data_IF_875736657768
#
_entry.id   IF_875736657768
#
_cell.length_a   1.000
_cell.length_b   1.000
_cell.length_c   1.000
_cell.angle_alpha   90.00
_cell.angle_beta   90.00
_cell.angle_gamma   90.00
#
_symmetry.space_group_name_H-M   'P 1'
#
loop_
_entity.id
_entity.type
_entity.pdbx_description
1 polymer ?
#
# COMPACT_ATOMS: atom_id res chain seq x y z
N UNK A 1 -19.59 8.19 12.45
CA UNK A 1 -18.77 8.26 11.06
C UNK A 1 -17.57 7.86 10.75
N UNK A 2 -17.01 7.85 9.70
CA UNK A 2 -14.89 6.63 9.99
C UNK A 2 -14.25 7.78 10.78
N UNK A 3 -14.11 8.85 11.29
CA UNK A 3 -13.31 9.33 12.47
C UNK A 3 -13.96 9.18 14.20
N UNK A 4 -15.25 8.58 13.96
CA UNK A 4 -15.83 8.41 15.29
C UNK A 4 -15.13 7.80 16.40
N UNK A 5 -14.91 8.15 17.71
CA UNK A 5 -13.79 7.27 18.53
C UNK A 5 -14.62 6.95 19.44
N UNK A 6 -15.05 4.96 19.47
CA UNK A 6 -15.81 4.54 20.48
C UNK A 6 -14.98 4.58 22.32
N UNK A 7 -14.19 5.36 22.57
CA UNK A 7 -14.46 5.57 23.65
C UNK A 7 -14.34 6.84 24.29
N UNK A 8 -15.21 8.13 23.45
CA UNK A 8 -14.84 9.47 23.52
C UNK A 8 -16.68 9.77 23.40
N UNK A 9 -17.16 10.33 24.70
CA UNK A 9 -18.69 10.29 25.32
C UNK A 9 -19.11 11.63 23.76
N UNK A 10 -18.43 12.75 23.85
CA UNK A 10 -18.42 13.85 22.89
C UNK A 10 -18.76 13.18 21.04
N UNK A 11 -18.15 12.32 20.81
CA UNK A 11 -18.14 11.37 19.72
C UNK A 11 -19.78 10.78 19.95
N UNK A 12 -19.47 10.22 20.72
CA UNK A 12 -20.96 9.15 21.01
C UNK A 12 -22.10 9.92 21.25
N UNK A 13 -22.04 10.97 21.80
CA UNK A 13 -23.44 11.79 21.79
C UNK A 13 -23.77 12.75 20.33
N UNK A 14 -22.90 12.53 19.69
CA UNK A 14 -23.05 13.38 18.30
C UNK A 14 -23.87 12.48 17.51
N UNK A 15 -22.90 11.33 17.26
CA UNK A 15 -23.66 9.91 16.72
C UNK A 15 -24.89 9.65 17.04
N UNK A 16 -24.92 9.83 17.90
CA UNK A 16 -26.56 9.63 18.44
C UNK A 16 -27.84 10.80 17.91
N UNK A 17 -26.90 12.25 18.05
CA UNK A 17 -27.96 13.57 18.55
C UNK A 17 -28.02 13.55 16.49
N UNK A 18 -27.24 13.24 15.72
CA UNK A 18 -27.29 13.08 14.33
C UNK A 18 -27.57 11.87 13.94
N UNK A 19 -28.19 10.57 14.62
CA UNK A 19 -28.05 9.34 13.94
C UNK A 19 -27.07 9.27 12.44
N UNK A 20 -26.06 9.22 13.32
CA UNK A 20 -24.54 9.08 12.23
C UNK A 20 -24.28 7.71 12.45
N UNK A 21 -24.24 6.56 11.40
CA UNK A 21 -24.23 5.18 11.74
C UNK A 21 -22.84 5.53 12.02
N UNK A 22 -22.24 3.92 13.07
CA UNK A 22 -20.76 3.44 13.06
C UNK A 22 -20.50 2.76 11.48
N UNK A 23 -19.16 2.97 11.39
CA UNK A 23 -18.59 2.24 10.30
C UNK A 23 -17.18 2.05 10.93
N UNK A 24 -17.82 0.03 10.52
CA UNK A 24 -16.65 -0.78 11.73
C UNK A 24 -15.55 -1.45 10.07
N UNK A 25 -15.69 -1.06 8.77
CA UNK A 25 -14.97 -1.14 7.95
C UNK A 25 -15.04 -0.62 6.37
N UNK A 26 -14.13 -0.11 6.26
CA UNK A 26 -13.73 0.86 4.89
C UNK A 26 -13.11 -0.30 3.96
N UNK A 27 -13.54 -0.14 2.81
CA UNK A 27 -12.66 -0.75 1.48
C UNK A 27 -12.88 0.06 0.41
N UNK A 28 -11.58 0.41 -0.12
CA UNK A 28 -11.35 1.67 -1.17
C UNK A 28 -10.35 1.37 -2.06
N UNK A 29 -10.48 1.20 -2.80
CA UNK A 29 -8.84 0.94 -3.94
C UNK A 29 -9.19 2.47 -5.20
N UNK A 30 -7.96 3.07 -4.92
CA UNK A 30 -7.51 3.98 -5.70
C UNK A 30 -7.79 4.09 -7.15
N UNK A 31 -7.58 5.20 -8.05
CA UNK A 31 -7.52 5.06 -9.12
C UNK A 31 -5.92 4.73 -9.55
N UNK A 32 -5.98 4.20 -10.94
CA UNK A 32 -4.67 3.70 -11.22
C UNK A 32 -3.63 4.48 -11.40
N UNK A 33 -3.86 5.53 -11.23
CA UNK A 33 -2.49 6.67 -11.61
C UNK A 33 -1.29 6.32 -11.89
N UNK A 34 -0.62 5.73 -11.69
CA UNK A 34 0.75 5.01 -12.38
C UNK A 34 0.64 4.10 -13.57
N UNK A 35 -0.65 3.36 -13.57
CA UNK A 35 -0.79 2.83 -14.91
C UNK A 35 -1.02 3.46 -16.16
N UNK A 36 -2.36 4.80 -15.48
CA UNK A 36 -2.58 5.52 -16.51
C UNK A 36 -1.08 6.14 -17.20
N UNK A 37 -0.09 7.03 -16.20
CA UNK A 37 0.96 7.94 -16.39
C UNK A 37 1.74 6.62 -17.85
N UNK A 38 1.92 5.71 -17.10
CA UNK A 38 2.63 4.33 -18.27
C UNK A 38 2.39 4.13 -19.02
N UNK A 39 0.82 4.17 -19.33
CA UNK A 39 -0.15 4.21 -20.74
C UNK A 39 0.52 5.01 -21.59
N UNK A 40 1.02 6.45 -21.42
CA UNK A 40 1.42 7.48 -22.21
C UNK A 40 0.15 8.24 -22.14
N UNK A 41 -1.04 7.64 -21.50
CA UNK A 41 -2.09 8.61 -21.51
C UNK A 41 -2.22 10.14 -21.68
N UNK A 42 -3.10 11.11 -22.17
CA UNK A 42 -2.69 12.63 -22.19
C UNK A 42 -2.60 13.21 -20.92
N UNK A 43 -2.16 14.23 -20.79
CA UNK A 43 -1.95 15.38 -19.14
C UNK A 43 -3.31 15.48 -18.57
N UNK A 44 -4.55 15.27 -19.17
CA UNK A 44 -5.83 15.60 -18.16
C UNK A 44 -6.12 14.34 -18.50
N UNK A 45 -6.00 13.08 -18.81
CA UNK A 45 -6.27 12.10 -18.34
C UNK A 45 -5.89 11.52 -16.85
N UNK A 46 -4.52 11.72 -17.04
CA UNK A 46 -3.42 11.41 -16.16
C UNK A 46 -4.00 12.14 -15.01
N UNK A 47 -4.42 13.11 -15.13
CA UNK A 47 -4.90 14.33 -13.95
C UNK A 47 -5.79 13.88 -13.52
N UNK A 48 -6.97 13.69 -14.17
CA UNK A 48 -8.35 12.97 -13.49
C UNK A 48 -7.99 10.98 -12.76
N UNK A 49 -6.78 10.99 -12.93
CA UNK A 49 -6.60 9.95 -12.12
C UNK A 49 -5.60 10.28 -10.82
N UNK A 50 -6.13 11.44 -10.56
CA UNK A 50 -5.39 12.02 -8.91
C UNK A 50 -6.79 11.66 -8.08
N UNK A 51 -6.81 11.08 -7.41
CA UNK A 51 -7.79 10.40 -6.46
C UNK A 51 -8.26 10.85 -5.25
N UNK A 52 -8.63 12.13 -5.37
CA UNK A 52 -8.85 12.91 -3.93
C UNK A 52 -9.81 12.32 -2.63
N UNK A 53 -10.73 11.83 -2.91
CA UNK A 53 -11.97 10.92 -1.63
C UNK A 53 -11.34 9.81 -1.84
N UNK A 54 -10.83 8.80 -2.47
CA UNK A 54 -10.35 7.31 -1.53
C UNK A 54 -8.86 7.52 -1.06
N UNK A 55 -8.28 8.54 -1.24
CA UNK A 55 -7.33 9.01 -0.47
C UNK A 55 -7.24 9.47 0.96
N UNK A 56 -8.44 10.49 0.62
CA UNK A 56 -9.09 10.85 2.01
C UNK A 56 -10.05 9.86 2.91
N UNK A 57 -10.67 9.25 2.59
CA UNK A 57 -11.24 7.87 3.32
C UNK A 57 -10.52 6.80 3.97
N UNK A 58 -9.75 6.25 2.92
CA UNK A 58 -8.17 5.24 3.74
C UNK A 58 -7.66 6.26 4.83
N UNK A 59 -6.86 7.41 4.61
CA UNK A 59 -6.01 7.99 5.20
C UNK A 59 -6.98 8.23 7.06
N UNK A 60 -8.17 8.51 6.49
CA UNK A 60 -9.31 8.84 8.00
C UNK A 60 -9.59 7.48 8.71
N UNK A 61 -9.62 6.42 7.62
CA UNK A 61 -10.32 5.07 8.48
C UNK A 61 -8.69 4.41 9.28
N UNK A 62 -7.55 4.43 8.74
CA UNK A 62 -6.00 4.44 8.87
C UNK A 62 -5.89 4.99 9.85
N UNK A 63 -6.01 6.15 10.32
CA UNK A 63 -6.09 7.13 11.72
C UNK A 63 -6.86 6.50 12.60
N UNK A 64 -8.15 6.23 12.68
CA UNK A 64 -8.96 5.37 13.64
C UNK A 64 -8.87 4.03 13.46
N UNK A 65 -7.49 3.47 13.29
CA UNK A 65 -7.76 2.07 13.36
C UNK A 65 -8.17 1.16 14.68
N UNK A 66 -8.11 2.00 16.01
CA UNK A 66 -8.91 1.44 16.95
C UNK A 66 -10.13 0.58 16.97
N UNK A 67 -11.01 1.96 16.01
CA UNK A 67 -12.54 1.43 15.97
C UNK A 67 -12.87 1.26 14.79
N UNK A 68 -11.70 1.24 13.84
CA UNK A 68 -12.15 1.07 12.31
C UNK A 68 -11.30 -0.01 11.40
N UNK A 69 -11.76 -0.69 10.90
CA UNK A 69 -10.55 -1.63 10.16
C UNK A 69 -10.64 -0.88 8.51
N UNK A 70 -9.60 -0.90 7.87
CA UNK A 70 -8.96 -0.07 6.42
C UNK A 70 -9.05 -1.48 5.93
N UNK A 71 -9.33 -1.36 4.40
CA UNK A 71 -8.40 -2.29 2.95
C UNK A 71 -8.62 -1.02 2.04
N UNK A 72 -7.17 -0.92 1.65
CA UNK A 72 -6.70 -0.02 0.91
C UNK A 72 -6.13 -0.19 -0.69
N UNK A 73 -6.07 -1.58 -0.64
CA UNK A 73 -6.03 -2.27 -2.07
C UNK A 73 -6.75 -3.32 -2.04
N UNK A 74 -7.09 -3.96 -3.44
CA UNK A 74 -7.44 -5.59 -3.85
C UNK A 74 -6.80 -6.43 -3.47
N UNK A 75 -5.25 -6.28 -2.97
CA UNK A 75 -4.14 -7.38 -2.73
C UNK A 75 -4.58 -8.02 -1.51
N UNK A 76 -5.16 -7.07 -0.69
CA UNK A 76 -5.17 -7.27 0.58
C UNK A 76 -6.75 -7.82 1.04
N UNK A 77 -7.66 -8.57 -0.14
CA UNK A 77 -8.99 -8.87 -0.14
C UNK A 77 -8.80 -10.54 1.03
N UNK A 78 -7.51 -11.50 -0.06
CA UNK A 78 -7.79 -12.30 0.22
C UNK A 78 -7.35 -12.65 1.93
N UNK A 79 -6.52 -11.67 2.16
CA UNK A 79 -5.84 -12.16 3.31
C UNK A 79 -7.00 -11.31 4.31
N UNK A 80 -7.68 -10.10 4.09
CA UNK A 80 -9.12 -10.05 4.55
C UNK A 80 -10.14 -10.75 4.97
N UNK A 81 -10.59 -11.56 4.02
CA UNK A 81 -11.72 -12.49 3.72
C UNK A 81 -11.11 -13.56 4.91
N UNK A 82 -9.59 -14.11 4.63
CA UNK A 82 -9.26 -15.05 5.71
C UNK A 82 -9.31 -14.85 7.15
N UNK A 83 -8.92 -14.03 7.53
CA UNK A 83 -9.68 -13.01 9.09
C UNK A 83 -10.45 -13.34 9.47
N UNK A 84 -11.44 -12.48 8.54
CA UNK A 84 -13.26 -12.04 8.89
C UNK A 84 -13.56 -13.78 9.04
N UNK A 85 -13.39 -14.20 8.30
CA UNK A 85 -14.08 -16.27 8.55
C UNK A 85 -13.68 -16.98 9.23
N UNK A 86 -11.78 -16.65 9.87
CA UNK A 86 -11.51 -17.24 10.68
C UNK A 86 -11.92 -16.75 12.54
N UNK A 87 -11.48 -15.50 12.45
CA UNK A 87 -12.90 -14.51 13.49
C UNK A 87 -14.15 -14.00 13.88
N UNK A 88 -15.09 -15.17 12.98
CA UNK A 88 -16.17 -14.60 13.19
C UNK A 88 -16.70 -13.29 12.42
N UNK A 89 -16.23 -12.55 11.66
CA UNK A 89 -16.47 -11.31 11.32
C UNK A 89 -15.72 -10.19 12.75
N UNK A 90 -14.95 -10.59 13.20
CA UNK A 90 -14.14 -9.78 14.56
C UNK A 90 -12.94 -9.66 13.99
N UNK A 91 -12.32 -8.64 14.69
CA UNK A 91 -11.09 -8.24 14.38
C UNK A 91 -10.10 -7.57 15.70
N UNK A 92 -9.03 -8.47 15.87
CA UNK A 92 -8.29 -7.68 17.21
C UNK A 92 -7.53 -6.25 16.74
N UNK A 93 -7.37 -5.42 17.55
CA UNK A 93 -6.55 -4.19 17.60
C UNK A 93 -5.07 -4.70 16.82
N UNK A 94 -4.32 -5.66 17.29
CA UNK A 94 -3.21 -5.80 16.34
C UNK A 94 -3.43 -5.87 14.84
N UNK A 95 -4.11 -6.72 13.95
CA UNK A 95 -4.59 -6.77 12.68
C UNK A 95 -4.87 -5.23 12.50
N UNK A 96 -5.69 -4.38 13.38
CA UNK A 96 -6.67 -3.58 12.49
C UNK A 96 -5.34 -2.53 12.30
N UNK A 97 -4.30 -2.56 13.00
CA UNK A 97 -3.18 -1.77 13.12
C UNK A 97 -2.29 -2.18 11.98
N UNK A 98 -2.19 -2.98 11.99
CA UNK A 98 -1.24 -3.67 10.20
C UNK A 98 -1.95 -3.38 9.26
N UNK A 99 -3.04 -3.61 9.32
CA UNK A 99 -3.95 -3.14 8.32
C UNK A 99 -4.02 -1.67 7.80
N UNK A 100 -3.03 -0.43 8.92
CA UNK A 100 -3.36 0.89 8.95
C UNK A 100 -1.82 0.90 8.42
N UNK A 101 -1.34 0.22 8.92
CA UNK A 101 0.13 0.47 8.41
C UNK A 101 0.37 -0.05 6.95
N UNK A 102 -0.30 -0.84 6.35
CA UNK A 102 -0.89 -0.92 4.96
C UNK A 102 -1.17 0.01 4.05
N UNK A 103 -2.35 1.00 4.57
CA UNK A 103 -2.60 2.04 3.99
C UNK A 103 -2.38 3.22 3.91
N UNK A 104 -1.09 3.24 5.15
CA UNK A 104 -0.25 4.79 5.09
C UNK A 104 0.79 3.92 3.90
N UNK A 105 1.65 3.02 3.91
CA UNK A 105 2.34 2.48 2.91
C UNK A 105 1.26 2.38 1.39
N UNK A 106 0.40 2.56 1.33
CA UNK A 106 -0.47 2.97 0.08
C UNK A 106 -0.45 3.86 -0.36
N UNK A 107 -0.93 5.00 0.31
CA UNK A 107 -0.86 6.59 0.54
C UNK A 107 0.54 7.27 0.14
N UNK A 108 1.22 7.10 0.85
CA UNK A 108 2.75 7.19 1.12
C UNK A 108 3.35 7.12 -0.80
N UNK A 109 2.75 5.79 -1.17
CA UNK A 109 3.46 5.05 -2.72
C UNK A 109 2.69 5.98 -3.56
N UNK A 110 1.61 6.17 -3.74
CA UNK A 110 0.45 6.93 -4.70
C UNK A 110 1.02 8.83 -4.37
N UNK A 111 1.21 9.26 -3.30
CA UNK A 111 1.56 10.38 -3.20
C UNK A 111 3.20 10.80 -3.81
N UNK A 112 4.10 9.86 -3.60
CA UNK A 112 5.21 9.83 -4.10
C UNK A 112 5.09 10.02 -5.74
N UNK A 113 4.47 9.10 -6.34
CA UNK A 113 3.94 8.99 -7.47
C UNK A 113 3.98 9.94 -8.50
N UNK A 114 2.38 10.88 -7.00
CA UNK A 114 2.04 12.05 -7.90
C UNK A 114 3.34 13.02 -8.08
N UNK A 115 4.02 12.92 -6.85
CA UNK A 115 4.82 14.23 -6.63
C UNK A 115 6.14 14.20 -8.00
N UNK A 116 6.11 12.95 -8.07
CA UNK A 116 7.35 12.12 -9.20
C UNK A 116 6.83 12.45 -11.13
N UNK A 117 5.68 12.52 -10.98
CA UNK A 117 5.25 12.96 -12.22
C UNK A 117 5.00 14.54 -12.13
N UNK A 118 4.63 15.55 -11.28
CA UNK A 118 4.39 16.82 -11.79
C UNK A 118 5.98 17.30 -11.15
N UNK A 119 7.28 16.98 -10.21
CA UNK A 119 8.77 17.02 -10.53
C UNK A 119 9.32 17.49 -11.55
N UNK A 120 9.61 18.83 -12.29
CA UNK A 120 9.90 18.83 -12.98
C UNK A 120 11.74 19.44 -13.18
N UNK A 121 12.00 20.85 -11.35
CA UNK A 121 13.28 21.28 -11.81
C UNK A 121 13.43 21.24 -9.72
N UNK A 122 12.72 20.54 -8.89
CA UNK A 122 12.96 20.40 -7.31
C UNK A 122 14.29 19.30 -7.24
N UNK A 123 15.01 19.67 -7.27
CA UNK A 123 16.45 18.80 -6.43
C UNK A 123 16.06 18.43 -4.70
N UNK A 124 15.00 17.13 -5.15
CA UNK A 124 14.31 16.37 -3.90
C UNK A 124 14.29 14.69 -4.91
N UNK A 125 14.82 13.84 -3.99
CA UNK A 125 14.72 12.61 -3.77
C UNK A 125 13.54 11.84 -3.35
N UNK A 126 12.56 11.57 -3.78
CA UNK A 126 11.78 10.74 -2.98
C UNK A 126 11.76 9.09 -4.11
N UNK A 127 11.51 8.31 -3.42
CA UNK A 127 11.26 6.97 -3.86
C UNK A 127 10.28 6.00 -2.62
N UNK A 128 9.52 5.16 -3.55
CA UNK A 128 8.73 4.42 -2.81
C UNK A 128 8.32 3.49 -3.48
N UNK A 129 8.69 1.77 -3.06
CA UNK A 129 8.48 0.77 -3.45
C UNK A 129 8.09 -0.24 -2.87
N UNK A 130 6.19 -0.67 -3.19
CA UNK A 130 5.47 -1.62 -2.29
C UNK A 130 5.26 -3.43 -2.82
N UNK A 131 6.34 -3.37 -3.70
CA UNK A 131 6.79 -4.81 -4.59
C UNK A 131 8.11 -5.21 -3.65
N UNK A 132 8.25 -6.39 -3.05
CA UNK A 132 9.65 -6.83 -2.74
C UNK A 132 9.20 -8.48 -2.82
N UNK A 133 10.28 -8.98 -3.32
CA UNK A 133 10.65 -10.20 -3.57
C UNK A 133 12.06 -10.90 -2.39
N UNK A 134 11.76 -12.06 -1.30
CA UNK A 134 12.95 -12.55 -0.97
C UNK A 134 13.63 -12.82 -1.77
N UNK A 135 14.95 -12.91 -1.39
CA UNK A 135 16.11 -13.68 -2.14
C UNK A 135 15.99 -14.63 -1.53
N UNK A 136 16.68 -15.77 -2.13
CA UNK A 136 17.15 -17.54 -1.56
C UNK A 136 18.19 -16.93 -0.05
N UNK A 137 19.12 -16.01 -0.51
CA UNK A 137 20.11 -15.28 0.86
C UNK A 137 20.08 -14.03 0.20
N UNK A 138 20.97 -13.19 1.39
CA UNK A 138 21.85 -11.88 1.32
C UNK A 138 22.55 -12.68 1.33
N UNK A 139 24.62 -11.48 1.46
CA UNK A 139 25.45 -11.46 1.34
C UNK A 139 25.98 -12.86 1.69
N UNK A 140 25.71 -13.25 2.93
CA UNK A 140 26.13 -14.38 3.14
C UNK A 140 24.66 -15.76 3.74
N UNK A 141 24.51 -16.77 3.63
CA UNK A 141 23.75 -17.95 3.63
C UNK A 141 22.70 -17.86 4.58
N UNK A 142 23.33 -17.47 5.61
CA UNK A 142 22.45 -16.93 6.80
C UNK A 142 21.96 -15.77 7.02
N UNK A 143 21.78 -15.24 5.96
CA UNK A 143 21.30 -13.77 6.49
C UNK A 143 19.96 -13.99 5.39
N UNK A 144 19.38 -12.56 5.52
CA UNK A 144 17.83 -12.73 4.81
C UNK A 144 18.35 -11.39 3.69
N UNK A 145 17.70 -11.81 2.32
CA UNK A 145 17.76 -10.71 1.23
C UNK A 145 16.36 -10.60 0.74
N UNK A 146 16.22 -9.59 0.60
CA UNK A 146 14.90 -8.54 -0.17
C UNK A 146 15.66 -7.31 -1.32
N UNK A 147 14.93 -7.96 -2.39
CA UNK A 147 14.54 -7.23 -3.55
C UNK A 147 13.70 -6.56 -3.86
N UNK A 148 13.90 -5.18 -3.91
CA UNK A 148 12.23 -4.23 -3.95
C UNK A 148 12.38 -3.67 -5.59
N UNK A 149 11.19 -4.24 -5.77
CA UNK A 149 11.09 -3.95 -7.40
C UNK A 149 10.16 -5.17 -8.04
N UNK A 150 9.78 -4.84 -8.89
CA UNK A 150 9.32 -6.28 -9.74
C UNK A 150 10.32 -6.88 -10.29
N UNK A 151 10.86 -7.78 -9.51
CA UNK A 151 12.39 -9.18 -10.32
C UNK A 151 11.71 -9.14 -11.81
N UNK A 152 10.52 -9.94 -11.77
CA UNK A 152 10.20 -10.45 -12.33
C UNK A 152 10.33 -10.20 -13.46
N UNK A 153 9.54 -9.01 -13.44
CA UNK A 153 9.36 -7.84 -14.91
C UNK A 153 10.91 -7.52 -15.56
N UNK A 154 12.00 -7.95 -14.59
CA UNK A 154 13.05 -7.25 -14.62
C UNK A 154 13.86 -8.69 -15.73
N UNK A 155 13.59 -9.93 -15.44
CA UNK A 155 14.17 -10.67 -15.71
C UNK A 155 12.70 -11.88 -15.97
N UNK A 156 13.56 -12.78 -17.29
CA UNK A 156 12.42 -14.17 -17.18
C UNK A 156 13.27 -15.32 -16.54
N UNK A 157 13.37 -15.83 -15.60
CA UNK A 157 14.10 -16.63 -15.00
C UNK A 157 13.67 -18.19 -15.92
N UNK A 158 14.64 -18.82 -16.88
CA UNK A 158 14.55 -20.15 -17.70
C UNK A 158 14.38 -21.02 -16.95
N UNK A 159 15.50 -21.38 -16.09
CA UNK A 159 15.18 -22.58 -14.79
C UNK A 159 16.53 -22.31 -14.08
N UNK A 160 16.80 -23.26 -12.91
CA UNK A 160 18.09 -23.12 -11.73
C UNK A 160 17.06 -22.77 -10.32
N UNK A 161 17.84 -22.39 -9.73
CA UNK A 161 17.53 -21.95 -7.62
C UNK A 161 17.13 -20.18 -8.40
N UNK A 162 16.30 -19.95 -6.64
CA UNK A 162 15.97 -18.16 -6.91
C UNK A 162 17.85 -17.48 -6.59
N UNK A 163 17.49 -16.47 -7.10
CA UNK A 163 18.38 -15.44 -6.46
C UNK A 163 19.17 -15.01 -5.48
N UNK A 164 20.32 -15.09 -5.02
CA UNK A 164 20.81 -14.46 -4.21
C UNK A 164 20.82 -12.84 -4.36
N UNK A 165 21.40 -12.44 -3.10
CA UNK A 165 22.11 -10.66 -2.79
C UNK A 165 23.64 -11.05 -4.06
N UNK A 166 24.26 -12.18 -4.10
CA UNK A 166 25.35 -11.92 -5.17
C UNK A 166 24.94 -12.12 -6.15
N UNK A 167 24.08 -12.98 -6.24
CA UNK A 167 23.43 -13.10 -7.99
C UNK A 167 23.47 -11.94 -9.10
N UNK A 168 22.64 -10.95 -7.69
CA UNK A 168 21.99 -9.71 -8.80
C UNK A 168 23.09 -9.01 -8.72
N UNK A 169 24.24 -9.17 -7.92
CA UNK A 169 25.03 -8.23 -7.83
C UNK A 169 26.52 -8.10 -9.13
N UNK A 170 26.03 -9.85 -9.52
CA UNK A 170 27.15 -10.50 -11.04
C UNK A 170 26.22 -10.03 -11.99
N UNK A 171 24.79 -10.35 -11.39
CA UNK A 171 23.76 -9.27 -12.92
C UNK A 171 23.77 -8.15 -13.18
N UNK A 172 24.27 -7.24 -11.77
CA UNK A 172 24.39 -6.21 -12.55
C UNK A 172 25.46 -5.19 -12.73
N UNK A 173 26.77 -5.98 -12.26
CA UNK A 173 28.00 -6.02 -13.07
C UNK A 173 27.74 -6.19 -14.71
N UNK A 174 27.52 -7.40 -15.12
CA UNK A 174 27.62 -7.93 -16.02
C UNK A 174 26.84 -6.97 -17.32
N UNK A 175 25.52 -6.49 -16.66
CA UNK A 175 24.53 -5.58 -17.67
C UNK A 175 25.26 -4.39 -18.24
N UNK A 176 26.16 -3.60 -16.80
CA UNK A 176 26.66 -2.71 -16.62
C UNK A 176 28.34 -2.37 -17.52
N UNK A 177 28.72 -3.54 -18.25
CA UNK A 177 30.11 -3.68 -18.94
C UNK A 177 29.75 -3.41 -20.59
#
# INVERSE_FOLDING_TARGET
>A
GILNRQDHDGDISEMSEYNIPQIDLVIVDLYPFEKTVSSGASEQDIVEKIDIGGISLIRASAKNFKDTFTISSMDQYEEFLQLYKTNNGSSSLSERKKFAAKSFNISSHYDTAIFNYFNEDEVVFKASEIISKTLRYGENPHQKGYFFGDLDAMFEKLHGKELSYNNLLDIDAAVNL
#
